data_IF_007594869809
#
_entry.id   IF_007594869809
#
_cell.length_a   1.000
_cell.length_b   1.000
_cell.length_c   1.000
_cell.angle_alpha   90.00
_cell.angle_beta   90.00
_cell.angle_gamma   90.00
#
_symmetry.space_group_name_H-M   'P 1'
#
loop_
_entity.id
_entity.type
_entity.pdbx_description
1 polymer ?
#
# COMPACT_ATOMS: atom_id res chain seq x y z
N UNK A 1 -14.10 -21.48 67.95
CA UNK A 1 -13.96 -20.61 67.75
C UNK A 1 -12.67 -19.79 66.86
N UNK A 2 -11.86 -20.21 65.85
CA UNK A 2 -10.74 -19.63 65.25
C UNK A 2 -11.40 -18.84 64.14
N UNK A 3 -11.05 -17.61 64.08
CA UNK A 3 -11.26 -17.10 62.64
C UNK A 3 -10.19 -17.28 61.55
N UNK A 4 -10.71 -17.65 60.47
CA UNK A 4 -9.62 -17.99 58.96
C UNK A 4 -9.27 -16.87 58.64
N UNK A 5 -7.92 -16.27 58.32
CA UNK A 5 -7.38 -15.16 57.87
C UNK A 5 -7.53 -15.69 56.27
N UNK A 6 -8.30 -14.80 55.93
CA UNK A 6 -7.79 -15.43 54.09
C UNK A 6 -6.31 -14.70 53.24
N UNK A 7 -5.89 -15.80 52.78
CA UNK A 7 -4.71 -15.67 52.50
C UNK A 7 -4.97 -14.62 50.83
N UNK A 8 -4.63 -13.23 50.51
CA UNK A 8 -5.09 -12.18 49.18
C UNK A 8 -3.57 -12.90 48.53
N UNK A 9 -3.54 -13.61 47.71
CA UNK A 9 -2.62 -14.19 46.99
C UNK A 9 -3.12 -12.93 45.66
N UNK A 10 -1.80 -12.17 46.04
CA UNK A 10 -1.45 -11.16 44.70
C UNK A 10 -1.14 -12.01 43.49
N UNK A 11 -2.01 -12.01 42.21
CA UNK A 11 -0.94 -12.20 41.09
C UNK A 11 -0.56 -10.73 40.59
N UNK A 12 0.48 -10.54 40.55
CA UNK A 12 1.33 -9.79 39.96
C UNK A 12 0.98 -10.51 38.32
N UNK A 13 0.27 -9.58 37.17
CA UNK A 13 0.28 -9.95 36.01
C UNK A 13 1.91 -9.14 35.53
N UNK A 14 2.04 -10.04 35.24
CA UNK A 14 3.60 -9.17 34.24
C UNK A 14 2.87 -8.95 32.56
N UNK A 15 2.46 -8.12 32.40
CA UNK A 15 2.56 -7.56 31.34
C UNK A 15 3.86 -7.52 30.20
N UNK A 16 3.99 -9.08 29.74
CA UNK A 16 4.69 -9.00 28.82
C UNK A 16 4.55 -7.15 27.65
N UNK A 17 4.91 -6.79 27.59
CA UNK A 17 4.83 -5.90 26.65
C UNK A 17 5.89 -6.35 25.07
N UNK A 18 5.06 -6.85 24.16
CA UNK A 18 5.30 -7.24 22.82
C UNK A 18 6.18 -5.81 22.06
N UNK A 19 7.47 -5.76 22.24
CA UNK A 19 8.13 -4.99 21.74
C UNK A 19 7.86 -4.90 19.91
N UNK A 20 7.03 -4.18 19.66
CA UNK A 20 6.79 -3.70 18.10
C UNK A 20 8.15 -2.94 17.66
N UNK A 21 8.77 -3.37 17.49
CA UNK A 21 9.98 -2.93 16.70
C UNK A 21 10.26 -2.81 14.82
N UNK A 22 10.20 -2.06 14.53
CA UNK A 22 10.58 -1.88 13.08
C UNK A 22 11.90 -2.40 12.42
N UNK A 23 12.13 -3.62 11.96
CA UNK A 23 13.43 -3.61 11.83
C UNK A 23 13.40 -3.82 9.93
N UNK A 24 14.60 -3.91 9.29
CA UNK A 24 14.97 -4.23 8.07
C UNK A 24 14.62 -5.33 7.70
N UNK A 25 13.97 -5.77 6.39
CA UNK A 25 13.36 -6.83 5.99
C UNK A 25 14.69 -7.12 5.21
N UNK A 26 14.75 -5.56 3.96
CA UNK A 26 15.61 -5.70 2.80
C UNK A 26 16.10 -4.18 2.55
N UNK A 27 17.26 -4.05 1.84
CA UNK A 27 17.54 -3.09 0.81
C UNK A 27 17.88 -3.84 -0.24
N UNK A 28 17.76 -3.41 -1.32
CA UNK A 28 18.27 -3.82 -2.27
C UNK A 28 18.65 -2.62 -3.71
N UNK A 29 19.54 -2.35 -4.27
CA UNK A 29 19.80 -1.57 -5.55
C UNK A 29 20.32 -2.06 -6.93
N UNK A 30 19.85 -1.93 -7.66
CA UNK A 30 20.26 -2.41 -8.96
C UNK A 30 19.82 -1.30 -10.33
N UNK A 31 21.11 -1.31 -10.90
CA UNK A 31 21.58 -0.33 -12.00
C UNK A 31 20.20 -0.86 -13.21
N UNK A 32 19.45 0.23 -13.29
CA UNK A 32 18.40 0.34 -13.98
C UNK A 32 19.05 0.02 -16.04
N UNK A 33 19.82 0.04 -16.22
CA UNK A 33 20.16 -0.15 -17.20
C UNK A 33 20.28 -1.59 -17.88
N UNK A 34 21.68 -2.32 -16.63
CA UNK A 34 22.23 -3.40 -17.12
C UNK A 34 21.62 -4.77 -16.37
N UNK A 35 20.71 -4.29 -15.03
CA UNK A 35 19.95 -5.31 -13.97
C UNK A 35 21.19 -5.76 -13.21
N UNK A 36 22.52 -4.93 -13.37
CA UNK A 36 23.21 -5.44 -12.58
C UNK A 36 22.57 -5.44 -10.78
N UNK A 37 23.12 -6.38 -10.04
CA UNK A 37 22.96 -5.92 -8.32
C UNK A 37 23.75 -5.36 -7.68
N UNK A 38 23.56 -3.91 -7.29
CA UNK A 38 24.77 -3.53 -6.84
C UNK A 38 25.04 -3.32 -5.17
N UNK A 39 23.63 -3.56 -4.84
CA UNK A 39 23.49 -3.44 -2.88
C UNK A 39 22.47 -4.58 -2.89
N UNK A 40 22.41 -6.13 -2.20
CA UNK A 40 21.61 -6.40 -1.81
C UNK A 40 21.92 -7.30 -0.48
N UNK A 41 21.07 -6.99 0.32
CA UNK A 41 20.89 -7.41 1.81
C UNK A 41 19.72 -7.47 2.67
N UNK A 42 19.72 -8.59 3.11
CA UNK A 42 18.28 -8.67 3.93
C UNK A 42 17.79 -10.00 3.37
N UNK A 43 16.39 -10.15 3.57
CA UNK A 43 15.32 -11.19 2.76
C UNK A 43 14.89 -10.66 1.50
N UNK A 44 14.87 -9.90 0.84
CA UNK A 44 15.00 -9.92 -1.11
C UNK A 44 13.63 -10.13 -1.53
N UNK A 45 13.94 -12.34 -1.50
CA UNK A 45 12.94 -12.95 -1.71
C UNK A 45 11.88 -12.50 -1.25
N UNK A 46 11.46 -12.39 0.09
CA UNK A 46 10.22 -12.11 0.84
C UNK A 46 9.26 -11.97 0.08
N UNK A 47 7.76 -11.82 -0.07
CA UNK A 47 7.02 -10.64 -0.21
C UNK A 47 6.13 -10.07 0.95
N UNK A 48 5.71 -8.87 0.39
CA UNK A 48 5.07 -7.93 1.16
C UNK A 48 3.98 -7.53 0.62
N UNK A 49 3.08 -6.63 1.23
CA UNK A 49 2.02 -6.00 0.43
C UNK A 49 2.57 -4.32 0.15
N UNK A 50 2.15 -4.29 -1.48
CA UNK A 50 2.90 -2.50 -2.07
C UNK A 50 2.44 -1.38 -1.38
N UNK A 51 1.21 -1.89 -0.85
CA UNK A 51 0.50 -1.07 -0.18
C UNK A 51 0.22 0.40 -1.40
N UNK A 52 1.23 1.41 -1.09
CA UNK A 52 0.89 2.62 -1.78
C UNK A 52 1.98 2.71 -2.86
N UNK A 53 3.09 2.08 -3.24
CA UNK A 53 3.48 1.74 -4.35
C UNK A 53 3.28 1.24 -5.48
N UNK A 54 2.11 0.31 -5.06
CA UNK A 54 1.37 -0.31 -6.20
C UNK A 54 0.58 0.91 -7.56
N UNK A 55 0.43 2.38 -6.87
CA UNK A 55 0.55 3.39 -7.63
C UNK A 55 0.90 2.99 -9.22
N UNK A 56 2.14 2.93 -9.11
CA UNK A 56 2.89 2.77 -10.52
C UNK A 56 2.14 1.90 -11.48
N UNK A 57 1.97 0.31 -10.93
CA UNK A 57 1.55 0.19 -12.23
C UNK A 57 -0.25 0.05 -12.08
N UNK A 58 -1.23 0.87 -11.64
CA UNK A 58 -2.08 1.42 -11.48
C UNK A 58 -2.08 2.40 -12.69
N UNK A 59 -1.35 3.32 -12.63
CA UNK A 59 -0.57 4.28 -13.48
C UNK A 59 -0.39 3.98 -14.68
N UNK A 60 0.11 2.81 -14.78
CA UNK A 60 0.48 2.56 -16.62
C UNK A 60 -0.52 1.82 -17.10
N UNK A 61 -1.32 0.83 -16.15
CA UNK A 61 -2.11 0.48 -17.02
C UNK A 61 -3.86 1.65 -17.19
N UNK A 62 -4.02 2.32 -16.55
CA UNK A 62 -4.58 3.93 -16.59
C UNK A 62 -4.02 4.50 -17.49
N UNK A 63 -2.53 4.87 -18.05
CA UNK A 63 -2.36 5.45 -19.11
C UNK A 63 -2.59 4.43 -20.32
N UNK A 64 -2.24 3.79 -20.23
CA UNK A 64 -2.65 2.13 -21.28
C UNK A 64 -4.46 2.60 -21.38
N UNK A 65 -5.13 2.19 -20.84
CA UNK A 65 -6.36 2.44 -20.79
C UNK A 65 -6.85 3.83 -21.51
N UNK A 66 -6.27 4.75 -21.71
CA UNK A 66 -6.57 6.13 -21.71
C UNK A 66 -7.28 7.07 -21.24
N UNK A 67 -7.53 6.13 -19.63
CA UNK A 67 -8.52 6.75 -18.47
C UNK A 67 -7.29 8.15 -17.88
N UNK A 68 -6.34 7.47 -17.69
CA UNK A 68 -5.35 8.56 -17.59
C UNK A 68 -4.71 9.56 -19.17
N UNK A 69 -4.59 10.60 -18.83
CA UNK A 69 -4.42 10.97 -20.13
C UNK A 69 -2.92 11.81 -20.83
N UNK A 70 -2.51 12.33 -19.22
CA UNK A 70 -1.72 13.06 -18.86
C UNK A 70 -1.17 13.41 -17.48
N UNK A 71 -0.49 14.13 -16.89
CA UNK A 71 0.16 14.74 -15.52
C UNK A 71 -0.97 15.67 -14.79
N UNK A 72 -1.66 16.10 -15.71
CA UNK A 72 -3.43 16.76 -15.13
C UNK A 72 -4.60 16.20 -15.23
N UNK A 73 -4.27 15.07 -16.21
CA UNK A 73 -5.84 14.70 -16.63
C UNK A 73 -6.21 13.54 -16.39
N UNK A 74 -7.32 12.77 -16.15
CA UNK A 74 -8.63 13.69 -15.36
C UNK A 74 -8.40 14.39 -14.35
N UNK A 75 -8.52 15.54 -13.92
CA UNK A 75 -9.12 16.00 -12.68
C UNK A 75 -10.24 15.78 -12.27
N UNK A 76 -10.24 14.61 -11.41
CA UNK A 76 -11.46 14.17 -10.51
C UNK A 76 -11.70 15.16 -9.13
N UNK A 77 -12.95 15.37 -8.98
CA UNK A 77 -14.02 15.76 -7.78
C UNK A 77 -13.49 14.56 -6.55
N UNK A 78 -13.12 15.50 -5.15
CA UNK A 78 -13.51 14.24 -4.36
C UNK A 78 -14.95 14.53 -4.10
N UNK A 79 -15.69 12.77 -3.69
CA UNK A 79 -17.08 12.88 -3.25
C UNK A 79 -16.94 12.71 -1.99
N UNK A 80 -17.98 12.53 -1.26
CA UNK A 80 -18.98 12.49 -0.09
C UNK A 80 -18.51 10.62 -0.23
N UNK A 81 -18.01 10.16 1.11
CA UNK A 81 -17.69 8.62 1.00
C UNK A 81 -17.11 8.19 0.33
N UNK A 82 -15.31 8.89 -0.35
CA UNK A 82 -14.09 8.31 -0.42
C UNK A 82 -13.07 8.29 0.46
N UNK A 83 -12.32 7.64 0.77
CA UNK A 83 -11.54 7.46 1.61
C UNK A 83 -10.70 8.71 2.15
N UNK A 84 -10.47 8.92 3.26
CA UNK A 84 -10.28 10.43 3.30
C UNK A 84 -9.37 10.57 4.77
N UNK A 85 -8.08 9.19 5.11
CA UNK A 85 -7.23 9.52 5.92
C UNK A 85 -6.30 10.90 6.08
N UNK A 86 -6.20 11.67 5.18
CA UNK A 86 -5.54 12.62 5.14
C UNK A 86 -6.55 14.49 4.76
N UNK A 87 -6.34 15.01 5.51
CA UNK A 87 -7.56 16.18 5.47
C UNK A 87 -7.12 17.13 4.72
N UNK A 88 -5.51 16.86 3.41
CA UNK A 88 -5.32 17.24 1.92
C UNK A 88 -6.63 16.32 1.14
N UNK A 89 -6.83 15.02 1.57
CA UNK A 89 -7.16 14.60 -0.11
C UNK A 89 -8.54 14.51 0.07
N UNK A 90 -8.93 15.71 0.78
CA UNK A 90 -10.85 16.34 0.45
C UNK A 90 -10.68 17.28 -0.76
N UNK A 91 -10.22 17.17 -1.78
CA UNK A 91 -9.80 17.85 -2.98
C UNK A 91 -10.00 18.05 -4.22
N UNK A 92 -10.22 18.33 -5.35
CA UNK A 92 -10.14 18.06 -7.04
C UNK A 92 -8.65 17.20 -7.03
N UNK A 93 -8.47 16.59 -7.33
CA UNK A 93 -6.75 15.59 -7.74
C UNK A 93 -6.98 15.22 -8.84
N UNK A 94 -5.87 15.32 -9.78
CA UNK A 94 -5.03 15.31 -11.18
C UNK A 94 -3.69 14.02 -10.66
N UNK A 95 -3.68 13.20 -11.94
CA UNK A 95 -2.58 12.15 -11.57
C UNK A 95 -1.14 12.75 -10.88
N UNK A 96 -0.76 14.00 -11.06
CA UNK A 96 0.36 14.51 -10.59
C UNK A 96 -0.08 14.81 -8.93
N UNK A 97 -0.97 15.26 -8.19
CA UNK A 97 -1.23 15.69 -7.08
C UNK A 97 -1.59 13.74 -6.35
N UNK A 98 -2.40 13.12 -7.21
CA UNK A 98 -2.31 11.68 -6.89
C UNK A 98 -1.32 10.85 -6.48
N UNK A 99 -0.55 11.20 -7.20
CA UNK A 99 1.13 10.14 -7.17
C UNK A 99 2.21 11.03 -6.25
N UNK A 100 2.01 12.29 -6.24
CA UNK A 100 2.66 12.99 -5.02
C UNK A 100 2.22 12.95 -3.58
N UNK A 101 0.82 13.18 -3.61
CA UNK A 101 -0.15 12.95 -2.35
C UNK A 101 -0.17 11.23 -1.79
N UNK A 102 -0.42 10.28 -2.34
CA UNK A 102 -0.76 9.34 -2.22
C UNK A 102 -2.07 9.04 -1.87
N UNK A 103 -3.08 9.98 -2.98
CA UNK A 103 -4.42 9.60 -2.74
C UNK A 103 -5.10 8.48 -2.87
N UNK A 104 -5.35 7.70 -2.29
CA UNK A 104 -6.04 6.27 -2.32
C UNK A 104 -7.16 6.28 -2.92
N UNK A 105 -8.15 7.62 -2.34
CA UNK A 105 -9.49 7.40 -3.38
C UNK A 105 -9.49 7.80 -4.59
N UNK A 106 -8.46 7.66 -5.54
CA UNK A 106 -7.66 8.47 -6.93
C UNK A 106 -7.48 6.91 -7.47
N UNK A 107 -6.71 6.64 -6.79
CA UNK A 107 -6.40 5.29 -6.94
C UNK A 107 -7.44 4.33 -6.76
N UNK A 108 -8.37 4.17 -6.54
CA UNK A 108 -9.45 3.28 -6.70
C UNK A 108 -10.28 3.78 -7.73
N UNK A 109 -10.60 5.10 -7.81
CA UNK A 109 -11.37 5.66 -9.19
C UNK A 109 -10.82 5.10 -10.59
N UNK A 110 -9.17 5.00 -10.51
CA UNK A 110 -8.67 4.65 -11.57
C UNK A 110 -9.03 3.02 -11.57
N UNK A 111 -8.84 2.29 -11.00
CA UNK A 111 -9.06 1.02 -10.59
C UNK A 111 -10.83 0.55 -10.25
N UNK A 112 -11.17 0.97 -10.73
CA UNK A 112 -13.00 1.35 -11.13
C UNK A 112 -13.33 1.61 -12.30
N UNK A 113 -12.49 2.25 -13.08
CA UNK A 113 -12.58 2.08 -14.73
C UNK A 113 -13.26 1.30 -15.85
N UNK A 114 -13.72 1.46 -16.99
CA UNK A 114 -13.90 0.06 -16.90
C UNK A 114 -12.78 -0.94 -18.18
N UNK A 115 -11.83 -0.35 -17.96
CA UNK A 115 -10.38 -0.69 -18.20
C UNK A 115 -9.77 -1.77 -17.09
N UNK A 116 -10.20 -2.19 -16.00
CA UNK A 116 -9.85 -3.04 -14.76
C UNK A 116 -9.87 -4.52 -15.26
N UNK A 117 -10.44 -5.02 -16.24
CA UNK A 117 -10.39 -6.23 -16.90
C UNK A 117 -9.36 -6.76 -17.27
N UNK A 118 -8.40 -5.54 -18.24
CA UNK A 118 -6.88 -5.31 -18.47
C UNK A 118 -5.87 -5.43 -17.06
N UNK A 119 -6.30 -4.97 -15.55
CA UNK A 119 -5.21 -4.50 -14.64
C UNK A 119 -5.01 -5.99 -14.30
N UNK A 120 -6.09 -7.10 -14.02
CA UNK A 120 -5.38 -8.08 -13.74
C UNK A 120 -4.97 -9.05 -14.63
N UNK A 121 -4.86 -9.02 -15.99
CA UNK A 121 -4.03 -9.65 -17.32
C UNK A 121 -2.73 -8.83 -17.49
N UNK A 122 -2.62 -7.26 -17.10
CA UNK A 122 -1.64 -6.51 -17.36
C UNK A 122 -0.70 -6.59 -15.87
N UNK A 123 -1.10 -6.98 -14.53
CA UNK A 123 -0.29 -7.00 -13.87
C UNK A 123 0.54 -8.86 -13.76
N UNK A 124 -0.35 -9.25 -14.82
CA UNK A 124 0.77 -10.86 -14.79
C UNK A 124 1.44 -10.36 -16.55
N UNK A 125 1.50 -9.64 -16.88
CA UNK A 125 2.28 -9.27 -18.59
C UNK A 125 3.64 -9.16 -17.76
N UNK A 126 3.38 -7.69 -16.34
CA UNK A 126 4.13 -7.18 -16.05
C UNK A 126 4.98 -8.23 -14.72
N UNK A 127 4.53 -9.03 -14.91
CA UNK A 127 5.17 -10.52 -13.64
C UNK A 127 4.76 -9.84 -12.49
N UNK A 128 4.12 -9.29 -12.06
CA UNK A 128 3.58 -8.34 -10.26
C UNK A 128 2.66 -9.40 -10.21
N UNK A 129 4.47 -10.55 -9.60
CA UNK A 129 4.25 -11.72 -8.68
C UNK A 129 2.66 -12.06 -8.96
N UNK A 130 1.79 -12.36 -7.51
CA UNK A 130 0.86 -13.01 -7.27
C UNK A 130 -0.42 -12.26 -8.09
N UNK A 131 -0.16 -11.03 -9.19
CA UNK A 131 -1.03 -11.00 -9.87
C UNK A 131 -2.41 -10.90 -9.30
N UNK A 132 -2.59 -10.49 -7.68
CA UNK A 132 -3.68 -10.69 -6.93
C UNK A 132 -4.30 -9.42 -6.41
N UNK A 133 -4.92 -9.09 -7.11
CA UNK A 133 -5.28 -7.02 -6.71
C UNK A 133 -6.22 -7.30 -5.27
N UNK A 134 -6.73 -8.38 -4.91
CA UNK A 134 -7.30 -8.30 -4.06
C UNK A 134 -6.88 -8.20 -2.08
N UNK A 135 -6.24 -7.30 -2.26
CA UNK A 135 -5.55 -6.88 -0.84
C UNK A 135 -5.34 -5.18 -0.77
N UNK A 136 -5.94 -4.37 -1.35
CA UNK A 136 -6.05 -3.18 -1.01
C UNK A 136 -7.47 -2.72 -0.51
#
# INVERSE_FOLDING_TARGET
MTPIAPLACALALSLTHATVGAHEICTAVADARTGEVLVQRGDCAQRVPPASTFRIAIGLVGYEAGFLKDEHQPTLPFLAGYVDWRKNWKRATDPSTWMKNSVVWHAQQVTTSPGIARLADETRQFQYRNADHRST
#
